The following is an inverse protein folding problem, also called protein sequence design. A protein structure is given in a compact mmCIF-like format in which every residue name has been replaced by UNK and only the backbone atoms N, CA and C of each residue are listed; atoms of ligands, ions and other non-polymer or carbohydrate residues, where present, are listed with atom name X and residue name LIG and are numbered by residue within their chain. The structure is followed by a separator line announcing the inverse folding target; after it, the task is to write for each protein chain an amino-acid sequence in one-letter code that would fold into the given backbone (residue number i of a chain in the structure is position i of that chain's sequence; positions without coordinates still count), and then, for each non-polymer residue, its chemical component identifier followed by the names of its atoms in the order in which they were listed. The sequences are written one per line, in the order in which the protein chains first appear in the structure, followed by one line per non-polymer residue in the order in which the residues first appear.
data_IF_648923518340
#
_entry.id   IF_648923518340
#
_cell.length_a   1.000
_cell.length_b   1.000
_cell.length_c   1.000
_cell.angle_alpha   90.00
_cell.angle_beta   90.00
_cell.angle_gamma   90.00
#
_symmetry.space_group_name_H-M   'P 1'
#
loop_
_entity.id
_entity.type
_entity.pdbx_description
1 polymer ?
#
# COMPACT_ATOMS: atom_id res chain seq x y z
N UNK A 1 8.89 6.15 2.09
CA UNK A 1 8.02 5.43 3.15
C UNK A 1 6.80 5.74 2.65
N UNK A 2 5.41 5.07 2.48
CA UNK A 2 4.26 5.55 2.12
C UNK A 2 3.05 5.58 3.56
N UNK A 3 1.52 5.72 3.31
CA UNK A 3 0.73 5.92 4.21
C UNK A 3 -0.78 4.73 3.43
N UNK A 4 -1.30 4.52 3.89
CA UNK A 4 -2.63 4.51 3.47
C UNK A 4 -3.80 5.01 4.49
N UNK A 5 -4.44 5.75 3.73
CA UNK A 5 -5.30 6.60 3.94
C UNK A 5 -6.65 6.05 4.09
N UNK A 6 -7.91 6.05 4.72
CA UNK A 6 -9.40 6.27 4.85
C UNK A 6 -10.12 7.22 5.01
N UNK A 7 -10.51 8.00 3.62
CA UNK A 7 -11.07 9.23 3.98
C UNK A 7 -12.32 9.10 4.81
N UNK A 8 -12.78 8.11 5.38
CA UNK A 8 -14.19 7.70 5.50
C UNK A 8 -13.68 8.05 7.14
N UNK A 9 -12.50 7.41 7.79
CA UNK A 9 -12.11 7.19 9.11
C UNK A 9 -11.61 8.54 9.55
N UNK A 10 -10.32 9.01 8.35
CA UNK A 10 -9.81 10.44 8.69
C UNK A 10 -9.89 11.35 7.32
N UNK A 11 -11.25 12.08 7.18
CA UNK A 11 -11.38 12.68 6.22
C UNK A 11 -9.91 13.74 5.65
N UNK A 12 -9.38 13.61 4.40
CA UNK A 12 -8.26 14.74 3.89
C UNK A 12 -8.48 16.38 4.23
N UNK A 13 -9.29 16.16 4.45
CA UNK A 13 -9.69 17.79 5.26
C UNK A 13 -8.75 18.34 6.29
N UNK A 14 -9.01 16.99 7.03
CA UNK A 14 -8.08 16.93 8.54
C UNK A 14 -6.53 16.41 8.59
N UNK A 15 -5.94 16.32 7.48
CA UNK A 15 -4.78 15.77 7.17
C UNK A 15 -3.68 16.98 7.44
N UNK A 16 -2.71 16.99 8.22
CA UNK A 16 -1.62 18.37 7.80
C UNK A 16 -0.50 17.33 7.07
N UNK A 17 -0.58 17.44 6.35
CA UNK A 17 0.69 16.60 5.00
C UNK A 17 2.28 17.41 5.34
N UNK A 18 2.23 18.59 6.04
CA UNK A 18 3.66 18.51 6.32
C UNK A 18 3.71 18.33 7.25
N UNK A 19 3.13 17.66 8.42
CA UNK A 19 3.51 16.72 9.24
C UNK A 19 4.40 15.28 8.56
N UNK A 20 3.06 14.49 7.87
CA UNK A 20 3.48 13.42 6.75
C UNK A 20 5.08 13.58 6.45
N UNK A 21 5.39 14.79 5.51
CA UNK A 21 6.34 15.21 5.01
C UNK A 21 7.81 14.99 5.71
N UNK A 22 7.49 15.79 6.81
CA UNK A 22 8.55 16.04 8.15
C UNK A 22 8.62 14.67 8.72
N UNK A 23 7.95 13.77 8.60
CA UNK A 23 7.98 12.09 9.25
C UNK A 23 8.77 11.61 8.28
N UNK A 24 8.91 12.09 6.95
CA UNK A 24 9.68 10.94 6.15
C UNK A 24 8.76 10.51 5.16
N UNK A 25 7.25 10.80 5.37
CA UNK A 25 6.34 10.11 4.08
C UNK A 25 6.49 10.74 3.02
N UNK A 26 6.34 9.80 1.84
CA UNK A 26 6.96 10.21 0.24
C UNK A 26 5.64 9.90 -0.41
N UNK A 27 4.78 9.06 0.23
CA UNK A 27 3.94 8.21 -0.79
C UNK A 27 2.32 8.39 0.00
N UNK A 28 1.26 8.69 -0.71
CA UNK A 28 -0.09 8.32 0.07
C UNK A 28 -1.02 7.50 -0.88
N UNK A 29 -2.13 6.89 -0.28
CA UNK A 29 -2.56 5.83 -0.60
C UNK A 29 -3.76 5.62 -0.59
N UNK A 30 -4.84 6.68 -1.28
CA UNK A 30 -5.84 7.12 -0.68
C UNK A 30 -7.42 5.92 -0.96
N UNK A 31 -7.69 5.95 -0.35
CA UNK A 31 -9.15 4.74 -0.38
C UNK A 31 -10.09 5.51 -1.07
N UNK A 32 -10.35 5.09 -2.53
CA UNK A 32 -11.10 5.71 -2.97
C UNK A 32 -12.02 4.31 -3.94
N UNK A 33 -13.54 5.14 -3.92
CA UNK A 33 -14.41 4.14 -4.82
C UNK A 33 -15.02 4.94 -6.64
N UNK A 34 -15.34 3.82 -7.18
CA UNK A 34 -15.62 4.47 -8.19
C UNK A 34 -16.77 5.96 -8.73
N UNK A 35 -17.78 6.20 -6.92
CA UNK A 35 -18.35 7.00 -6.96
C UNK A 35 -17.94 8.22 -6.24
N UNK A 36 -16.70 8.04 -5.76
CA UNK A 36 -16.38 9.62 -5.00
C UNK A 36 -14.77 9.87 -5.63
N UNK A 37 -14.17 8.58 -6.24
CA UNK A 37 -12.45 9.06 -6.49
C UNK A 37 -12.61 10.18 -7.14
N UNK A 38 -13.10 10.84 -8.24
CA UNK A 38 -12.45 12.45 -8.19
C UNK A 38 -12.43 13.78 -7.02
N UNK A 39 -12.95 13.73 -6.41
CA UNK A 39 -13.51 15.00 -5.44
C UNK A 39 -12.33 14.83 -4.54
N UNK A 40 -12.40 13.24 -3.80
CA UNK A 40 -11.44 12.70 -2.83
C UNK A 40 -9.75 13.16 -3.32
N UNK A 41 -9.80 12.29 -4.71
CA UNK A 41 -8.50 12.02 -5.17
C UNK A 41 -7.79 14.13 -5.54
N UNK A 42 -9.00 14.31 -6.43
CA UNK A 42 -8.04 16.24 -6.43
C UNK A 42 -7.73 16.88 -5.32
N UNK A 43 -8.65 16.77 -4.04
CA UNK A 43 -8.25 17.39 -2.59
C UNK A 43 -6.98 16.76 -2.03
N UNK A 44 -6.48 15.12 -2.44
CA UNK A 44 -5.69 15.19 -1.64
C UNK A 44 -4.26 14.90 -2.44
N UNK A 45 -4.36 14.93 -3.89
CA UNK A 45 -3.06 15.60 -4.98
C UNK A 45 -2.66 17.10 -4.24
N UNK A 46 -3.82 17.90 -4.50
CA UNK A 46 -3.49 19.31 -4.45
C UNK A 46 -2.86 19.38 -2.84
N UNK A 47 -2.70 18.93 -1.97
CA UNK A 47 -2.30 18.53 -0.79
C UNK A 47 -1.27 18.45 -0.65
N UNK A 48 -1.01 17.14 -1.40
CA UNK A 48 0.32 16.04 -1.24
C UNK A 48 0.97 16.99 -2.32
N UNK A 49 0.88 17.38 -3.35
CA UNK A 49 1.42 18.26 -4.41
C UNK A 49 2.62 19.43 -3.38
N UNK A 50 1.71 19.92 -2.42
CA UNK A 50 2.38 21.48 -1.99
C UNK A 50 3.77 21.45 -1.47
N UNK A 51 3.21 19.85 -0.88
CA UNK A 51 4.39 19.38 -0.07
C UNK A 51 5.63 18.33 -0.25
N UNK A 52 5.72 18.07 -1.51
CA UNK A 52 6.29 17.14 -2.87
C UNK A 52 5.71 15.71 -2.08
N UNK A 53 4.42 15.63 -2.01
CA UNK A 53 4.08 13.63 -1.67
C UNK A 53 3.24 13.60 -2.98
N UNK A 54 3.73 12.25 -3.55
CA UNK A 54 3.15 11.58 -3.91
C UNK A 54 2.09 11.01 -3.95
N UNK A 55 0.58 11.25 -5.20
CA UNK A 55 -0.58 10.55 -4.61
C UNK A 55 -0.86 9.16 -5.31
N UNK A 56 -1.48 8.20 -4.53
CA UNK A 56 -1.68 7.10 -5.39
C UNK A 56 -2.90 6.71 -5.12
N UNK A 57 -3.86 6.17 -5.78
CA UNK A 57 -5.52 5.79 -5.61
C UNK A 57 -5.11 4.28 -5.11
N UNK A 58 -5.88 4.02 -3.79
CA UNK A 58 -6.29 2.96 -3.28
C UNK A 58 -7.48 2.01 -3.56
N UNK A 59 -7.57 1.71 -4.69
CA UNK A 59 -8.94 0.29 -5.12
C UNK A 59 -8.95 -0.83 -5.00
N UNK A 60 -10.35 -0.90 -4.70
CA UNK A 60 -10.26 -2.80 -4.50
C UNK A 60 -11.03 -2.85 -6.31
N UNK A 61 -11.07 -4.64 -6.38
CA UNK A 61 -11.52 -4.98 -7.78
C UNK A 61 -12.94 -4.79 -8.29
N UNK A 62 -13.22 -4.36 -9.49
CA UNK A 62 -14.20 -3.75 -10.37
C UNK A 62 -13.79 -2.23 -9.91
N UNK A 63 -12.84 -1.81 -10.18
CA UNK A 63 -12.62 -0.55 -10.16
C UNK A 63 -12.93 0.36 -11.46
N UNK A 64 -12.88 1.03 -12.27
CA UNK A 64 -13.29 1.25 -13.91
C UNK A 64 -13.02 2.64 -13.85
N UNK A 65 -11.78 3.65 -13.28
CA UNK A 65 -11.65 4.59 -13.42
C UNK A 65 -10.27 4.95 -13.75
N UNK A 66 -9.07 3.96 -13.63
CA UNK A 66 -8.29 3.81 -13.87
C UNK A 66 -7.06 4.67 -14.83
N UNK A 67 -7.93 4.44 -16.14
CA UNK A 67 -7.18 5.58 -16.79
C UNK A 67 -7.49 7.04 -16.82
N UNK A 68 -8.65 7.37 -15.76
CA UNK A 68 -9.19 8.98 -15.44
C UNK A 68 -8.29 9.10 -14.39
N UNK A 69 -7.75 8.25 -13.34
CA UNK A 69 -6.68 8.48 -12.28
C UNK A 69 -5.10 8.82 -13.03
N UNK A 70 -4.60 8.11 -14.10
CA UNK A 70 -3.68 8.16 -15.06
C UNK A 70 -3.51 9.23 -15.60
N UNK A 71 -4.28 10.28 -15.93
CA UNK A 71 -4.93 11.03 -16.99
C UNK A 71 -4.58 12.66 -15.52
N UNK A 72 -4.81 12.39 -14.23
CA UNK A 72 -4.42 13.18 -13.18
C UNK A 72 -2.90 12.94 -12.64
N UNK A 73 -2.00 12.13 -13.45
CA UNK A 73 -1.10 11.79 -12.89
C UNK A 73 -0.66 11.23 -11.01
N UNK A 74 -1.40 10.62 -11.18
CA UNK A 74 -1.88 9.53 -9.70
C UNK A 74 -1.49 8.89 -9.98
N UNK A 75 -0.81 7.71 -9.27
CA UNK A 75 -0.51 6.40 -9.34
C UNK A 75 -1.99 5.31 -9.25
N UNK A 76 -1.89 4.35 -9.12
CA UNK A 76 -3.18 3.01 -8.65
C UNK A 76 -2.42 1.97 -8.14
N UNK A 77 -2.88 1.76 -6.86
CA UNK A 77 -2.69 0.54 -6.69
C UNK A 77 -4.08 -0.02 -6.09
N UNK A 78 -3.69 -1.67 -6.70
CA UNK A 78 -5.52 -2.45 -6.67
C UNK A 78 -4.78 -3.30 -5.72
N UNK A 79 -5.93 -3.05 -4.88
CA UNK A 79 -5.86 -4.10 -3.44
C UNK A 79 -6.74 -5.51 -3.90
N UNK A 80 -5.92 -6.59 -3.49
CA UNK A 80 -6.89 -8.26 -4.41
C UNK A 80 -6.51 -8.80 -3.05
N UNK A 81 -6.97 -8.78 -1.94
CA UNK A 81 -7.58 -9.67 -0.72
C UNK A 81 -7.99 -10.47 -1.15
N UNK A 82 -7.87 -11.59 -1.79
CA UNK A 82 -8.54 -13.08 -2.12
C UNK A 82 -7.48 -13.83 -1.92
N UNK A 83 -7.85 -15.81 -2.01
CA UNK A 83 -6.66 -16.96 -2.11
C UNK A 83 -7.05 -17.53 -4.03
N UNK A 84 -7.72 -16.51 -4.56
CA UNK A 84 -8.37 -16.90 -5.93
C UNK A 84 -7.32 -15.67 -6.93
N UNK A 85 -6.09 -15.31 -6.72
CA UNK A 85 -5.49 -14.46 -7.68
C UNK A 85 -5.26 -14.47 -8.81
N UNK A 86 -5.31 -15.98 -9.36
CA UNK A 86 -5.76 -15.97 -11.14
C UNK A 86 -6.48 -15.23 -11.79
N UNK A 87 -7.79 -15.40 -11.13
CA UNK A 87 -9.16 -14.54 -11.55
C UNK A 87 -9.21 -13.38 -11.82
N UNK A 88 -8.26 -12.61 -10.54
CA UNK A 88 -7.62 -10.93 -11.24
C UNK A 88 -6.56 -10.87 -12.38
N UNK A 89 -5.73 -11.77 -12.83
CA UNK A 89 -4.94 -11.58 -13.66
C UNK A 89 -5.64 -10.73 -15.10
N UNK A 90 -6.98 -11.14 -15.52
CA UNK A 90 -7.25 -10.06 -16.57
C UNK A 90 -7.39 -8.71 -16.23
N UNK A 91 -7.85 -8.30 -15.01
CA UNK A 91 -8.32 -7.25 -14.08
C UNK A 91 -6.71 -6.07 -14.19
N UNK A 92 -5.95 -6.79 -13.81
CA UNK A 92 -4.49 -6.72 -13.68
C UNK A 92 -4.16 -6.01 -14.57
N UNK A 93 -4.03 -7.08 -15.80
CA UNK A 93 -3.41 -6.60 -17.05
C UNK A 93 -3.91 -4.90 -17.45
N UNK A 94 -5.45 -5.46 -17.41
CA UNK A 94 -6.26 -4.16 -17.61
C UNK A 94 -5.93 -2.98 -17.38
N UNK A 95 -5.86 -2.71 -16.04
CA UNK A 95 -5.52 -1.88 -15.25
C UNK A 95 -4.11 -1.22 -15.57
N UNK A 96 -3.17 -1.83 -15.80
CA UNK A 96 -1.52 -1.91 -15.95
C UNK A 96 -1.55 -1.15 -17.57
N UNK A 97 -2.37 -2.06 -18.27
CA UNK A 97 -2.55 -0.86 -19.59
C UNK A 97 -3.67 0.08 -19.40
N UNK A 98 -4.46 0.72 -18.51
CA UNK A 98 -5.11 1.44 -18.43
C UNK A 98 -4.12 2.88 -17.52
N UNK A 99 -3.36 2.65 -16.97
CA UNK A 99 -2.14 3.40 -16.28
C UNK A 99 -0.72 3.39 -16.42
N UNK A 100 -0.88 3.26 -17.93
CA UNK A 100 0.51 3.47 -18.49
C UNK A 100 1.22 5.39 -18.48
N UNK A 101 2.17 5.36 -17.62
CA UNK A 101 2.55 6.81 -17.43
C UNK A 101 2.85 6.96 -16.09
N UNK A 102 2.16 6.04 -15.08
CA UNK A 102 2.17 6.44 -13.75
C UNK A 102 2.09 5.02 -13.24
N UNK A 103 2.64 5.06 -11.75
CA UNK A 103 3.32 4.11 -10.74
C UNK A 103 1.78 3.11 -10.65
N UNK A 104 1.61 1.65 -11.08
CA UNK A 104 0.69 0.85 -10.96
C UNK A 104 0.96 -0.22 -9.81
N UNK A 105 0.12 -0.87 -8.95
CA UNK A 105 0.96 -1.85 -8.20
C UNK A 105 -0.38 -2.65 -7.48
N UNK A 106 0.20 -3.79 -7.07
CA UNK A 106 -1.09 -4.37 -6.53
C UNK A 106 -0.73 -4.84 -5.04
N UNK A 107 -1.21 -4.36 -3.87
CA UNK A 107 -1.38 -5.04 -2.83
C UNK A 107 -1.87 -6.78 -2.38
N UNK A 108 -1.66 -7.36 -2.13
CA UNK A 108 -1.67 -8.88 -1.86
C UNK A 108 -1.88 -9.25 -0.42
N UNK A 109 -2.36 -10.45 0.00
CA UNK A 109 -2.00 -10.98 1.15
C UNK A 109 -0.47 -11.89 0.57
N UNK A 110 -0.25 -11.64 2.24
CA UNK A 110 1.08 -12.55 1.85
C UNK A 110 1.84 -13.92 1.78
N UNK A 111 2.16 -14.31 0.48
CA UNK A 111 2.86 -15.58 0.28
C UNK A 111 4.04 -16.51 1.53
N UNK A 112 3.39 -17.27 1.91
CA UNK A 112 4.03 -18.25 2.91
C UNK A 112 3.65 -18.07 3.83
N UNK A 113 3.02 -16.83 4.27
CA UNK A 113 2.46 -16.72 5.59
C UNK A 113 0.82 -16.90 5.37
N UNK A 114 0.44 -16.77 4.46
CA UNK A 114 -1.05 -16.62 4.21
C UNK A 114 -1.44 -17.57 2.80
N UNK A 115 -1.15 -18.75 2.55
CA UNK A 115 -1.16 -19.62 1.26
C UNK A 115 0.11 -18.92 0.48
N UNK A 116 -0.60 -19.33 -1.11
CA UNK A 116 -0.37 -19.04 -2.14
C UNK A 116 -0.36 -18.31 -2.90
N UNK A 117 -0.15 -17.14 -3.11
CA UNK A 117 -0.61 -15.50 -3.78
C UNK A 117 -0.30 -15.76 -5.18
N UNK A 118 0.24 -16.52 -6.06
CA UNK A 118 0.99 -16.96 -7.11
C UNK A 118 1.55 -15.03 -7.90
N UNK A 119 2.48 -14.58 -7.03
CA UNK A 119 3.01 -13.36 -7.16
C UNK A 119 4.15 -13.51 -8.09
N UNK A 120 4.27 -14.36 -9.00
CA UNK A 120 5.49 -14.99 -10.35
C UNK A 120 4.21 -14.19 -11.36
N UNK A 121 2.79 -14.48 -11.40
CA UNK A 121 1.37 -14.43 -12.36
C UNK A 121 1.40 -12.37 -12.04
N UNK A 122 1.67 -12.04 -10.75
CA UNK A 122 1.40 -10.91 -10.74
C UNK A 122 2.91 -9.86 -11.29
N UNK A 123 4.10 -10.24 -11.08
CA UNK A 123 5.15 -9.74 -11.07
C UNK A 123 5.58 -9.48 -12.24
N UNK A 124 4.93 -9.26 -13.65
CA UNK A 124 5.72 -8.93 -14.94
C UNK A 124 4.27 -7.99 -15.13
N UNK A 125 3.03 -7.65 -14.16
CA UNK A 125 1.82 -6.51 -14.62
C UNK A 125 1.49 -5.53 -13.85
N UNK A 126 3.15 -5.25 -12.65
CA UNK A 126 2.87 -4.24 -11.82
C UNK A 126 4.36 -3.72 -11.55
N UNK A 127 4.39 -2.46 -11.06
CA UNK A 127 5.68 -1.81 -11.05
C UNK A 127 6.19 -2.35 -9.56
N UNK A 128 5.24 -3.20 -8.84
CA UNK A 128 5.76 -3.07 -7.58
C UNK A 128 4.27 -4.30 -6.79
N UNK A 129 4.94 -4.95 -6.13
CA UNK A 129 3.73 -6.05 -5.20
C UNK A 129 3.75 -5.25 -3.35
N UNK A 130 2.90 -4.96 -2.77
CA UNK A 130 2.36 -4.82 -1.85
C UNK A 130 1.91 -6.01 -0.86
N UNK A 131 2.56 -7.11 -0.27
CA UNK A 131 2.21 -7.71 0.60
C UNK A 131 1.79 -7.36 1.84
N UNK A 132 0.46 -7.70 2.40
CA UNK A 132 -0.10 -7.45 3.64
C UNK A 132 1.04 -7.95 4.73
N UNK A 133 2.08 -7.56 5.14
CA UNK A 133 3.05 -8.12 6.29
C UNK A 133 2.72 -7.44 8.12
N UNK A 134 1.37 -8.33 8.05
CA UNK A 134 0.40 -7.65 9.15
C UNK A 134 1.09 -8.63 10.20
N UNK A 135 1.99 -8.38 11.11
CA UNK A 135 2.00 -9.56 11.98
C UNK A 135 1.35 -10.04 12.87
N UNK A 136 0.79 -9.17 13.79
CA UNK A 136 -0.64 -9.53 14.89
C UNK A 136 -1.72 -10.07 13.82
N UNK A 137 -1.89 -9.95 12.71
CA UNK A 137 -3.32 -10.44 11.89
C UNK A 137 -2.92 -12.13 11.84
N UNK A 138 -1.18 -11.93 11.36
CA UNK A 138 -0.67 -13.57 10.66
C UNK A 138 -0.37 -14.13 12.35
N UNK A 139 -0.27 -13.45 13.31
CA UNK A 139 0.44 -14.16 14.36
C UNK A 139 1.78 -14.57 14.36
N UNK A 140 2.43 -14.03 13.68
CA UNK A 140 3.98 -14.10 13.29
C UNK A 140 5.09 -13.02 14.15
N UNK A 141 6.42 -13.58 14.38
CA UNK A 141 6.84 -12.68 14.89
C UNK A 141 7.92 -11.25 13.89
N UNK A 142 8.73 -10.84 14.80
CA UNK A 142 9.66 -9.55 13.70
C UNK A 142 10.73 -10.47 13.12
N UNK A 143 11.17 -11.77 13.46
CA UNK A 143 11.99 -12.36 12.51
C UNK A 143 11.45 -13.32 11.49
N UNK A 144 10.21 -13.22 11.73
CA UNK A 144 9.29 -13.40 10.21
C UNK A 144 9.35 -12.47 8.98
N UNK A 145 8.75 -11.39 9.68
CA UNK A 145 9.32 -10.16 8.83
C UNK A 145 10.64 -10.28 8.13
N UNK A 146 11.77 -10.25 8.17
CA UNK A 146 13.04 -10.46 8.05
C UNK A 146 13.28 -11.70 6.71
N UNK A 147 12.98 -12.36 7.60
CA UNK A 147 12.88 -14.15 6.26
C UNK A 147 12.03 -13.93 5.30
N UNK A 148 11.07 -13.41 5.79
CA UNK A 148 9.74 -13.44 4.46
C UNK A 148 10.53 -12.20 3.61
N UNK A 149 10.87 -10.69 3.58
CA UNK A 149 11.37 -10.36 2.95
C UNK A 149 13.03 -10.55 2.29
N UNK A 150 13.57 -10.83 2.91
CA UNK A 150 14.72 -11.93 1.93
C UNK A 150 14.52 -12.64 0.93
N UNK A 151 13.34 -13.35 1.81
CA UNK A 151 12.90 -14.76 0.34
C UNK A 151 12.28 -13.65 -0.95
N UNK A 152 11.96 -13.08 -0.82
CA UNK A 152 10.63 -12.01 -1.83
C UNK A 152 12.00 -11.00 -2.73
N UNK A 153 12.96 -10.54 -2.04
CA UNK A 153 13.87 -9.85 -2.29
C UNK A 153 14.85 -10.77 -3.30
N UNK A 154 15.15 -12.02 -3.00
CA UNK A 154 15.74 -12.93 -3.69
C UNK A 154 14.92 -13.41 -5.15
N UNK A 155 13.83 -13.89 -5.21
CA UNK A 155 13.13 -14.21 -6.13
C UNK A 155 12.42 -13.10 -7.09
N UNK A 156 11.85 -12.12 -6.50
CA UNK A 156 11.56 -10.74 -7.08
C UNK A 156 12.51 -9.38 -6.81
N UNK A 157 13.57 -9.60 -7.02
CA UNK A 157 14.42 -8.55 -6.81
C UNK A 157 13.43 -6.87 -7.49
N UNK A 158 14.34 -6.33 -6.05
CA UNK A 158 13.33 -4.86 -6.52
C UNK A 158 11.45 -4.43 -6.67
N UNK A 159 11.15 -5.37 -6.30
CA UNK A 159 9.46 -5.37 -6.71
C UNK A 159 8.86 -5.24 -5.39
N UNK A 160 9.13 -5.68 -4.33
CA UNK A 160 8.40 -5.45 -3.08
C UNK A 160 8.49 -4.31 -2.40
N UNK A 161 7.04 -3.38 -1.72
CA UNK A 161 7.28 -3.12 -0.98
C UNK A 161 6.63 -3.32 -0.07
N UNK A 162 6.83 -3.55 1.59
CA UNK A 162 6.48 -4.24 2.87
C UNK A 162 4.96 -3.23 2.88
N UNK A 163 3.49 -3.57 3.35
CA UNK A 163 2.51 -3.25 3.82
C UNK A 163 3.22 -3.96 5.19
N UNK A 164 2.67 -2.71 6.02
CA UNK A 164 3.26 -2.93 7.48
C UNK A 164 1.88 -1.97 8.29
N UNK A 165 1.18 -3.05 9.33
CA UNK A 165 0.46 -2.59 10.43
C UNK A 165 0.54 -1.74 11.39
N UNK A 166 -0.38 -0.47 11.39
CA UNK A 166 0.35 0.17 12.68
C UNK A 166 -0.11 0.33 13.64
N UNK A 167 -0.89 -1.30 13.98
CA UNK A 167 -1.59 -1.08 15.29
C UNK A 167 -1.94 -2.40 15.07
N UNK A 168 -2.32 -3.29 16.15
CA UNK A 168 -2.22 -4.60 17.17
C UNK A 168 -2.54 -5.76 16.33
N UNK A 169 -3.83 -5.16 15.58
CA UNK A 169 -4.33 -6.08 14.84
C UNK A 169 -5.76 -5.84 14.54
N UNK A 170 -6.31 -6.61 13.53
CA UNK A 170 -8.51 -6.16 13.01
C UNK A 170 -8.57 -6.17 14.29
N UNK A 171 -8.38 -7.73 15.13
CA UNK A 171 -9.31 -7.88 16.44
C UNK A 171 -9.01 -6.87 17.59
N UNK A 172 -7.55 -6.07 17.60
CA UNK A 172 -7.27 -5.23 18.46
C UNK A 172 -6.76 -3.99 17.64
N UNK A 173 -7.45 -2.73 17.65
CA UNK A 173 -7.09 -1.55 17.05
C UNK A 173 -5.86 -0.88 17.84
N UNK A 174 -5.95 -0.76 18.51
CA UNK A 174 -4.76 -0.33 19.72
C UNK A 174 -3.33 -0.22 18.54
N UNK A 175 -3.39 1.34 18.76
CA UNK A 175 -1.93 1.67 17.90
C UNK A 175 -0.57 1.38 17.78
N UNK A 176 0.32 0.93 17.75
CA UNK A 176 1.43 0.34 17.88
C UNK A 176 1.96 1.84 18.46
N UNK A 177 3.08 1.64 19.24
CA UNK A 177 4.21 2.73 19.37
C UNK A 177 5.21 2.78 18.36
N UNK A 178 5.74 3.65 18.47
CA UNK A 178 7.21 4.63 17.26
C UNK A 178 7.71 3.55 17.24
N UNK A 179 8.42 3.06 18.30
CA UNK A 179 9.70 2.63 18.26
C UNK A 179 9.40 1.13 18.07
N UNK A 180 8.25 0.35 17.89
CA UNK A 180 7.91 -0.41 17.27
C UNK A 180 7.94 -0.76 16.05
N UNK A 181 7.07 0.69 15.37
CA UNK A 181 7.16 0.53 13.92
C UNK A 181 8.31 0.62 13.18
N UNK A 182 9.57 1.42 13.94
CA UNK A 182 10.73 1.54 13.10
C UNK A 182 11.28 0.45 13.45
N UNK A 183 11.47 -0.66 14.87
CA UNK A 183 11.58 -1.88 14.52
C UNK A 183 11.57 -2.54 13.20
N UNK A 184 9.94 -2.75 13.35
CA UNK A 184 9.65 -3.92 11.63
C UNK A 184 9.41 -2.91 10.70
N UNK A 185 10.20 -1.71 10.22
CA UNK A 185 10.35 -0.93 9.02
C UNK A 185 11.76 -1.15 8.68
N UNK A 186 12.78 -1.31 10.28
CA UNK A 186 14.29 -1.57 10.16
C UNK A 186 14.13 -3.03 9.94
N UNK A 187 13.61 -3.94 9.91
CA UNK A 187 13.39 -5.50 9.64
C UNK A 187 12.99 -5.88 8.56
N UNK A 188 12.69 -4.76 7.24
CA UNK A 188 12.33 -4.91 5.99
C UNK A 188 13.33 -4.29 5.01
N UNK A 189 13.10 -2.90 5.67
CA UNK A 189 13.71 -1.96 4.49
C UNK A 189 15.08 -2.23 3.20
N UNK A 190 15.99 -3.14 4.14
CA UNK A 190 17.07 -3.31 3.39
C UNK A 190 16.30 -4.66 2.27
N UNK A 191 15.62 -4.95 2.58
CA UNK A 191 15.22 -6.13 1.28
C UNK A 191 13.95 -5.62 0.47
N UNK A 192 12.88 -4.65 0.74
CA UNK A 192 12.65 -4.10 0.02
C UNK A 192 12.94 -2.59 -0.39
N UNK A 193 11.89 -2.38 -1.95
CA UNK A 193 12.14 -0.87 -2.52
C UNK A 193 11.98 0.16 -1.21
N UNK A 194 10.91 -0.07 -0.56
CA UNK A 194 10.07 0.93 0.57
C UNK A 194 9.16 0.06 1.00
N UNK A 195 8.59 0.76 1.73
CA UNK A 195 7.81 0.30 2.99
C UNK A 195 6.36 1.70 2.97
N UNK A 196 5.25 1.19 3.51
CA UNK A 196 3.91 1.76 2.91
C UNK A 196 2.96 1.10 4.62
N UNK A 197 2.69 1.88 5.40
CA UNK A 197 1.84 1.54 6.65
C UNK A 197 0.94 1.89 6.35
N UNK A 198 -0.03 0.88 7.22
CA UNK A 198 -1.43 0.57 7.65
C UNK A 198 -2.20 0.50 8.68
N UNK A 199 -2.83 1.82 8.78
CA UNK A 199 -3.05 2.86 8.54
C UNK A 199 -2.89 4.13 9.14
N UNK A 200 -2.86 5.52 8.87
CA UNK A 200 -3.28 6.65 8.94
C UNK A 200 -4.79 6.78 9.73
N UNK A 201 -4.56 7.35 11.18
CA UNK A 201 -5.60 7.46 12.26
C UNK A 201 -5.68 6.21 13.05
N UNK A 202 -4.67 5.33 12.99
CA UNK A 202 -3.96 4.10 13.86
C UNK A 202 -2.97 4.12 14.27
N UNK A 203 -2.33 5.18 14.07
CA UNK A 203 -0.88 4.68 14.13
C UNK A 203 -0.24 6.18 15.08
N UNK A 204 1.18 5.80 15.73
CA UNK A 204 1.50 6.85 16.85
C UNK A 204 3.01 6.80 15.96
N UNK A 205 3.11 6.71 14.55
CA UNK A 205 4.78 6.94 13.78
C UNK A 205 5.36 8.13 14.03
N UNK A 206 3.67 9.51 13.67
CA UNK A 206 4.27 10.81 13.01
C UNK A 206 3.69 11.71 14.45
#
# INVERSE_FOLDING_TARGET
MGYYINPKVTPVSKINFTTLKDAGITDIYILVRNDNYYSILSEAKLKADSVGIKTNAWVFPGFKHASQIARMKIGVQLDVETYHMPDYIPEIKAMRKATQGVPFSVCAKPEKWDGYQYYDLLYPHCDYIVPMLYIGDYQVEITHLKSVTQFYNYIYPGKIVAGLETYESDQNLTPKGKNTLLKEIRAVQHHTRGVILFRFGLSKFH
#
